data_IF_772434517114
#
_entry.id   IF_772434517114
#
_cell.length_a   1.000
_cell.length_b   1.000
_cell.length_c   1.000
_cell.angle_alpha   90.00
_cell.angle_beta   90.00
_cell.angle_gamma   90.00
#
_symmetry.space_group_name_H-M   'P 1'
#
loop_
_entity.id
_entity.type
_entity.pdbx_description
1 polymer ?
#
# COMPACT_ATOMS: atom_id res chain seq x y z
N UNK A 1 13.40 3.03 29.47
CA UNK A 1 12.58 2.91 28.78
C UNK A 1 12.83 3.63 27.39
N UNK A 2 12.75 2.02 26.53
CA UNK A 2 12.71 2.68 24.96
C UNK A 2 11.62 3.36 24.14
N UNK A 3 11.62 4.46 24.05
CA UNK A 3 10.73 5.73 23.46
C UNK A 3 10.32 5.09 21.98
N UNK A 4 9.09 3.75 22.09
CA UNK A 4 8.71 3.50 20.76
C UNK A 4 8.40 4.87 19.68
N UNK A 5 9.44 5.32 19.05
CA UNK A 5 9.05 6.11 18.03
C UNK A 5 8.12 5.52 17.09
N UNK A 6 6.70 5.97 16.69
CA UNK A 6 5.54 5.36 15.94
C UNK A 6 6.38 6.17 14.85
N UNK A 7 6.57 5.39 13.63
CA UNK A 7 6.90 5.99 12.62
C UNK A 7 5.94 7.06 11.99
N UNK A 8 6.09 7.70 11.43
CA UNK A 8 5.06 8.46 11.12
C UNK A 8 4.36 8.26 9.36
N UNK A 9 3.47 8.80 8.75
CA UNK A 9 3.14 7.83 8.08
C UNK A 9 3.50 8.46 6.61
N UNK A 10 3.94 9.36 6.60
CA UNK A 10 5.49 9.44 6.00
C UNK A 10 6.73 8.30 5.73
N UNK A 11 6.80 8.01 6.55
CA UNK A 11 8.01 6.69 7.12
C UNK A 11 7.28 5.57 6.55
N UNK A 12 6.05 5.41 7.03
CA UNK A 12 5.70 4.29 6.32
C UNK A 12 5.63 4.26 4.87
N UNK A 13 4.93 5.17 4.06
CA UNK A 13 5.29 5.38 2.76
C UNK A 13 6.62 5.45 1.71
N UNK A 14 7.34 6.08 2.74
CA UNK A 14 9.03 5.86 1.99
C UNK A 14 9.44 4.26 2.32
N UNK A 15 9.41 3.71 3.37
CA UNK A 15 9.69 2.28 3.57
C UNK A 15 8.89 1.10 2.41
N UNK A 16 7.61 1.67 2.42
CA UNK A 16 6.47 0.82 1.48
C UNK A 16 6.98 0.57 0.23
N UNK A 17 7.13 2.02 -0.54
CA UNK A 17 7.84 2.19 -1.73
C UNK A 17 9.13 2.20 -2.00
N UNK A 18 10.47 1.85 -1.44
CA UNK A 18 11.15 1.10 -1.42
C UNK A 18 10.60 -0.35 -1.47
N UNK A 19 10.00 -0.82 -0.29
CA UNK A 19 10.04 -2.17 -0.78
C UNK A 19 9.55 -2.99 -2.08
N UNK A 20 8.36 -2.13 -2.39
CA UNK A 20 8.02 -2.46 -4.10
C UNK A 20 8.69 -2.14 -4.94
N UNK A 21 9.46 -1.26 -5.26
CA UNK A 21 10.21 -0.58 -6.19
C UNK A 21 11.72 -1.74 -6.05
N UNK A 22 12.45 -2.25 -4.89
CA UNK A 22 13.39 -3.43 -4.97
C UNK A 22 12.60 -4.46 -5.18
N UNK A 23 11.17 -5.13 -4.85
CA UNK A 23 10.50 -6.15 -5.29
C UNK A 23 10.53 -5.79 -7.02
N UNK A 24 10.46 -4.97 -7.20
CA UNK A 24 9.89 -5.00 -8.83
C UNK A 24 11.41 -4.55 -9.72
N UNK A 25 12.51 -4.79 -9.38
CA UNK A 25 13.69 -4.87 -9.91
C UNK A 25 13.93 -3.32 -10.74
N UNK A 26 13.21 -2.77 -10.39
CA UNK A 26 13.36 -1.30 -10.85
C UNK A 26 14.32 -0.16 -10.31
N UNK A 27 15.22 0.18 -11.34
CA UNK A 27 16.67 1.19 -10.35
C UNK A 27 15.77 2.31 -10.54
N UNK A 28 14.93 2.87 -11.25
CA UNK A 28 14.53 4.36 -11.31
C UNK A 28 13.90 4.48 -9.97
N UNK A 29 14.57 5.89 -9.42
CA UNK A 29 14.39 6.58 -8.14
C UNK A 29 13.16 7.22 -8.24
N UNK A 30 12.83 7.83 -9.26
CA UNK A 30 11.34 8.50 -9.68
C UNK A 30 10.14 7.27 -9.03
N UNK A 31 10.29 6.06 -9.49
CA UNK A 31 9.06 5.10 -9.19
C UNK A 31 8.95 5.35 -7.91
N UNK A 32 9.95 5.14 -6.91
CA UNK A 32 10.10 4.72 -5.31
C UNK A 32 9.03 6.34 -4.77
N UNK A 33 9.84 7.47 -5.49
CA UNK A 33 9.13 8.95 -5.26
C UNK A 33 7.74 8.99 -5.32
N UNK A 34 6.95 8.18 -6.62
CA UNK A 34 5.74 8.05 -7.18
C UNK A 34 5.00 7.34 -6.14
N UNK A 35 5.59 6.13 -5.38
CA UNK A 35 4.71 5.45 -4.54
C UNK A 35 4.80 6.29 -3.13
N UNK A 36 5.81 6.96 -2.62
CA UNK A 36 5.92 7.16 -1.75
C UNK A 36 4.87 8.81 -1.55
N UNK A 37 5.00 9.10 -2.68
CA UNK A 37 3.94 10.68 -2.26
C UNK A 37 2.97 10.60 -2.66
N UNK A 38 2.31 9.48 -3.46
CA UNK A 38 0.92 9.49 -3.42
C UNK A 38 0.38 8.89 -2.38
N UNK A 39 -0.46 9.89 -1.67
CA UNK A 39 -1.22 8.91 -0.69
C UNK A 39 -2.77 7.98 -1.05
N UNK A 40 -2.00 7.09 -0.52
CA UNK A 40 -2.76 5.33 -1.38
C UNK A 40 -3.94 5.73 -0.42
N UNK A 41 -4.23 6.27 0.50
CA UNK A 41 -5.81 5.51 1.78
C UNK A 41 -6.82 6.95 1.00
N UNK A 42 -6.23 8.06 0.21
CA UNK A 42 -7.24 8.83 -0.18
C UNK A 42 -8.11 8.48 -1.37
N UNK A 43 -7.78 7.29 -1.52
CA UNK A 43 -8.72 7.23 -2.96
C UNK A 43 -9.28 5.33 -2.74
N UNK A 44 -9.32 5.09 -1.22
CA UNK A 44 -10.16 3.90 -0.76
C UNK A 44 -11.32 3.57 -0.23
N UNK A 45 -11.87 5.26 0.31
CA UNK A 45 -13.32 5.43 0.80
C UNK A 45 -12.58 5.29 2.49
N UNK A 46 -13.50 5.66 3.18
CA UNK A 46 -13.25 5.78 4.84
C UNK A 46 -13.05 3.89 4.87
N UNK A 47 -11.95 3.94 6.13
CA UNK A 47 -11.97 2.34 6.58
C UNK A 47 -12.99 2.13 7.73
N UNK A 48 -12.73 1.01 8.59
CA UNK A 48 -11.65 -0.10 8.19
C UNK A 48 -11.88 -0.90 6.50
N UNK A 49 -10.40 -1.07 6.14
CA UNK A 49 -11.18 -1.94 4.80
C UNK A 49 -10.78 -3.41 5.24
N UNK A 50 -11.09 -3.78 4.01
CA UNK A 50 -11.01 -5.60 3.73
C UNK A 50 -9.85 -5.20 2.44
N UNK A 51 -8.60 -5.97 2.94
CA UNK A 51 -7.66 -6.34 2.56
C UNK A 51 -7.96 -7.60 2.15
N UNK A 52 -7.18 -7.97 0.73
CA UNK A 52 -7.33 -9.24 -0.05
C UNK A 52 -5.20 -9.55 -0.34
N UNK A 53 -4.91 -10.33 0.76
CA UNK A 53 -3.46 -10.77 0.99
C UNK A 53 -3.39 -12.49 0.01
N UNK A 54 -2.99 -12.52 -0.52
CA UNK A 54 -3.26 -13.47 -1.66
C UNK A 54 -4.50 -14.32 -2.08
N UNK A 55 -4.66 -15.35 -1.17
CA UNK A 55 -6.17 -16.30 -1.47
C UNK A 55 -7.35 -15.71 -0.07
N UNK A 56 -6.17 -14.91 0.84
CA UNK A 56 -7.55 -14.60 1.88
C UNK A 56 -7.82 -13.01 2.22
N UNK A 57 -8.78 -12.60 2.86
CA UNK A 57 -9.42 -11.82 2.95
C UNK A 57 -9.41 -11.51 4.49
N UNK A 58 -9.08 -9.98 5.31
CA UNK A 58 -9.08 -9.54 6.42
C UNK A 58 -9.54 -8.01 6.16
N UNK A 59 -10.69 -7.34 7.43
CA UNK A 59 -10.51 -6.68 7.75
C UNK A 59 -9.76 -5.78 8.58
N UNK A 60 -9.03 -4.61 8.12
CA UNK A 60 -7.89 -4.31 9.27
C UNK A 60 -8.74 -3.53 10.67
N UNK A 61 -8.01 -3.59 11.23
CA UNK A 61 -8.29 -3.70 12.50
C UNK A 61 -9.15 -1.65 13.14
N UNK A 62 -8.63 -0.75 12.17
CA UNK A 62 -8.66 0.55 12.00
C UNK A 62 -8.90 0.99 10.70
N UNK A 63 -9.20 2.08 10.83
CA UNK A 63 -9.00 3.18 9.64
C UNK A 63 -7.29 4.06 9.62
N UNK A 64 -6.65 3.09 10.33
CA UNK A 64 -5.55 3.80 10.37
C UNK A 64 -4.70 3.48 9.46
N UNK A 65 -4.32 4.45 8.32
CA UNK A 65 -3.43 4.17 7.12
C UNK A 65 -2.53 3.20 7.22
N UNK A 66 -1.91 3.23 7.98
CA UNK A 66 -0.47 2.05 8.50
C UNK A 66 -1.05 0.80 7.67
N UNK A 67 -2.63 0.54 7.67
CA UNK A 67 -2.15 -0.56 7.47
C UNK A 67 -2.69 -1.33 5.69
N UNK A 68 -2.79 -0.24 4.99
CA UNK A 68 -2.98 -0.33 3.63
C UNK A 68 -1.66 -0.32 3.09
N UNK A 69 -0.47 0.64 3.44
CA UNK A 69 0.92 0.32 3.17
C UNK A 69 1.52 -0.96 2.66
N UNK A 70 0.80 -2.18 2.14
CA UNK A 70 1.22 -3.17 1.91
C UNK A 70 1.29 -3.66 0.70
N UNK A 71 1.86 -4.68 0.42
CA UNK A 71 1.64 -5.36 -1.39
C UNK A 71 0.08 -6.00 -0.76
N UNK A 72 -0.59 -5.45 -1.29
CA UNK A 72 -1.91 -6.17 -0.59
C UNK A 72 -2.86 -5.22 -1.48
N UNK A 73 -4.47 -6.09 -2.30
CA UNK A 73 -5.95 -5.64 -2.48
C UNK A 73 -6.26 -5.06 -1.57
N UNK A 74 -6.96 -3.83 -1.82
CA UNK A 74 -8.45 -3.48 -1.00
C UNK A 74 -9.53 -3.10 -1.95
N UNK A 75 -10.31 -4.12 -0.85
CA UNK A 75 -11.84 -3.96 -1.94
C UNK A 75 -12.61 -2.89 -1.51
N UNK A 76 -13.21 -2.32 -3.12
CA UNK A 76 -13.69 -1.13 -3.46
C UNK A 76 -14.97 -1.44 -3.23
N UNK A 77 -15.63 -2.90 -4.25
CA UNK A 77 -17.22 -3.02 -4.06
C UNK A 77 -17.15 -4.75 -3.98
N UNK A 78 -17.39 -4.64 -3.17
CA UNK A 78 -17.78 -6.61 -2.69
C UNK A 78 -17.95 -7.25 -3.87
N UNK A 79 -19.52 -6.67 -3.80
CA UNK A 79 -20.85 -7.12 -4.62
C UNK A 79 -20.29 -7.45 -6.28
N UNK A 80 -19.78 -6.12 -6.52
CA UNK A 80 -19.12 -6.89 -7.95
C UNK A 80 -17.21 -7.53 -8.03
N UNK A 81 -16.68 -7.94 -7.40
CA UNK A 81 -15.24 -8.06 -6.89
C UNK A 81 -13.97 -7.27 -7.55
N UNK A 82 -14.76 -5.65 -7.32
CA UNK A 82 -13.96 -4.88 -7.67
C UNK A 82 -12.76 -4.37 -6.28
N UNK A 83 -11.73 -4.57 -6.47
CA UNK A 83 -10.93 -3.93 -6.04
C UNK A 83 -9.81 -2.38 -6.77
N UNK A 84 -8.75 -2.10 -5.80
CA UNK A 84 -7.70 -1.23 -6.27
C UNK A 84 -6.53 -1.47 -7.36
N UNK A 85 -6.62 -2.93 -7.33
CA UNK A 85 -5.13 -3.29 -8.16
C UNK A 85 -4.02 -3.62 -7.11
N UNK A 86 -3.49 -4.46 -7.48
CA UNK A 86 -2.01 -4.93 -6.76
C UNK A 86 -1.02 -3.98 -6.85
N UNK A 87 -0.21 -3.28 -6.27
CA UNK A 87 0.57 -2.23 -5.62
C UNK A 87 1.78 -2.60 -6.85
N UNK A 88 2.49 -3.84 -6.64
CA UNK A 88 3.83 -4.32 -7.42
C UNK A 88 3.98 -4.35 -8.20
N UNK A 89 2.33 -5.19 -9.07
CA UNK A 89 1.91 -4.91 -10.36
C UNK A 89 2.20 -3.66 -11.35
N UNK A 90 1.70 -2.67 -10.48
CA UNK A 90 1.75 -1.36 -11.10
C UNK A 90 3.08 -1.26 -11.08
N UNK A 91 4.00 -1.38 -10.12
CA UNK A 91 5.56 -1.00 -9.88
C UNK A 91 6.24 -2.23 -11.03
N UNK A 92 5.72 -2.77 -11.58
CA UNK A 92 6.74 -3.80 -12.26
C UNK A 92 5.93 -3.33 -13.92
N UNK A 93 5.19 -2.83 -14.38
CA UNK A 93 4.51 -2.23 -15.45
C UNK A 93 5.00 -0.74 -15.39
N UNK A 94 4.87 0.21 -14.58
CA UNK A 94 5.34 1.30 -15.04
C UNK A 94 6.96 1.39 -15.05
N UNK A 95 7.82 0.43 -13.84
CA UNK A 95 9.19 0.84 -13.99
C UNK A 95 10.12 0.19 -14.77
N UNK A 96 9.62 -0.30 -16.29
CA UNK A 96 10.55 -0.95 -17.47
C UNK A 96 11.30 0.34 -17.99
#
# INVERSE_FOLDING_TARGET
>A
MLSRSMAGIEDIRKFYARLLVAHAGSPDPRLEAAFAEVPREAFLGPGPWTVIAGNGKVTTPSADPAHVYQNVLVTLDDDKGINNGEPFLHAMWIGK
#
